data_IF_565379204321
#
_entry.id   IF_565379204321
#
_cell.length_a   1.000
_cell.length_b   1.000
_cell.length_c   1.000
_cell.angle_alpha   90.00
_cell.angle_beta   90.00
_cell.angle_gamma   90.00
#
_symmetry.space_group_name_H-M   'P 1'
#
loop_
_entity.id
_entity.type
_entity.pdbx_description
1 polymer ?
#
# COMPACT_ATOMS: atom_id res chain seq x y z
N UNK A 1 -1.05 -0.32 -15.48
CA UNK A 1 -2.07 0.36 -14.20
C UNK A 1 -3.43 -0.76 -14.25
N UNK A 2 -2.81 -1.76 -13.67
CA UNK A 2 -3.91 -2.32 -13.10
C UNK A 2 -4.96 -2.22 -12.08
N UNK A 3 -6.30 -1.98 -11.82
CA UNK A 3 -7.67 -1.33 -10.87
C UNK A 3 -8.35 -3.03 -10.73
N UNK A 4 -8.25 -3.45 -9.62
CA UNK A 4 -8.77 -4.60 -9.11
C UNK A 4 -9.35 -4.65 -7.68
N UNK A 5 -10.97 -4.33 -8.17
CA UNK A 5 -11.90 -4.86 -7.64
C UNK A 5 -12.47 -5.97 -7.27
N UNK A 6 -11.71 -6.91 -5.94
CA UNK A 6 -12.02 -8.48 -6.21
C UNK A 6 -13.61 -8.28 -5.80
N UNK A 7 -14.15 -9.39 -7.01
CA UNK A 7 -15.80 -9.95 -6.86
C UNK A 7 -15.22 -11.67 -6.58
N UNK A 8 -16.35 -11.85 -5.79
CA UNK A 8 -16.41 -13.07 -5.63
C UNK A 8 -17.57 -13.59 -6.34
N UNK A 9 -17.43 -14.32 -7.22
CA UNK A 9 -18.46 -15.35 -7.76
C UNK A 9 -18.83 -16.81 -7.34
N UNK A 10 -19.82 -17.06 -6.93
CA UNK A 10 -20.29 -18.82 -6.58
C UNK A 10 -20.55 -19.36 -7.99
N UNK A 11 -20.03 -19.74 -9.01
CA UNK A 11 -20.80 -20.84 -10.08
C UNK A 11 -20.17 -22.56 -10.06
N UNK A 12 -21.38 -23.16 -9.10
CA UNK A 12 -20.83 -24.10 -8.84
C UNK A 12 -19.77 -24.40 -7.36
N UNK A 13 -19.33 -25.16 -7.38
CA UNK A 13 -18.36 -25.04 -6.01
C UNK A 13 -16.78 -24.84 -6.16
N UNK A 14 -16.83 -23.38 -7.31
CA UNK A 14 -15.92 -22.72 -7.59
C UNK A 14 -16.08 -21.26 -7.16
N UNK A 15 -15.16 -21.05 -6.34
CA UNK A 15 -14.98 -19.41 -5.85
C UNK A 15 -13.75 -18.90 -6.85
N UNK A 16 -14.28 -18.17 -7.65
CA UNK A 16 -13.70 -16.73 -8.69
C UNK A 16 -13.85 -15.69 -8.16
N UNK A 17 -12.39 -14.84 -8.22
CA UNK A 17 -11.88 -13.15 -7.67
C UNK A 17 -11.69 -13.03 -9.03
N UNK A 18 -11.99 -11.18 -9.45
CA UNK A 18 -11.86 -10.77 -10.79
C UNK A 18 -11.58 -9.31 -10.30
N UNK A 19 -10.66 -9.07 -11.52
CA UNK A 19 -10.50 -7.55 -11.10
C UNK A 19 -11.29 -6.41 -11.79
N UNK A 20 -11.26 -5.60 -11.43
CA UNK A 20 -11.92 -4.88 -12.44
C UNK A 20 -11.50 -3.04 -12.68
N UNK A 21 -10.96 -3.02 -14.30
CA UNK A 21 -9.90 -2.18 -14.56
C UNK A 21 -11.19 -0.84 -14.87
N UNK A 22 -11.53 -0.46 -13.33
CA UNK A 22 -12.11 0.58 -14.30
C UNK A 22 -11.89 2.43 -13.67
N UNK A 23 -10.82 2.38 -14.27
CA UNK A 23 -10.14 3.63 -13.95
C UNK A 23 -10.01 4.61 -12.55
N UNK A 24 -10.72 3.49 -11.57
CA UNK A 24 -11.07 4.48 -10.49
C UNK A 24 -9.22 4.18 -9.58
N UNK A 25 -9.44 5.62 -8.67
CA UNK A 25 -8.25 6.38 -8.06
C UNK A 25 -7.43 5.05 -7.59
N UNK A 26 -5.62 5.57 -8.03
CA UNK A 26 -4.89 4.46 -7.04
C UNK A 26 -4.72 5.55 -5.45
N UNK A 27 -4.65 5.31 -4.05
CA UNK A 27 -4.65 5.85 -3.20
C UNK A 27 -3.05 6.82 -3.03
N UNK A 28 -3.16 8.32 -3.28
CA UNK A 28 -1.91 8.95 -3.25
C UNK A 28 -1.97 9.55 -1.93
N UNK A 29 -1.22 9.63 -0.95
CA UNK A 29 -0.98 10.46 0.34
C UNK A 29 0.25 11.21 0.40
N UNK A 30 0.20 12.02 0.83
CA UNK A 30 0.96 13.44 1.14
C UNK A 30 1.27 13.95 2.16
N UNK A 31 2.54 13.48 3.35
CA UNK A 31 2.24 13.51 4.56
C UNK A 31 3.95 14.04 5.14
N UNK A 32 3.37 14.92 6.22
CA UNK A 32 5.13 15.36 6.31
C UNK A 32 5.38 14.94 7.80
N UNK A 33 6.79 14.54 7.86
CA UNK A 33 7.20 14.22 9.74
C UNK A 33 8.31 15.48 10.33
N UNK A 34 7.59 16.41 10.91
CA UNK A 34 8.57 17.54 11.57
C UNK A 34 9.64 17.20 12.24
N UNK A 35 9.53 15.81 12.81
CA UNK A 35 10.85 15.30 13.89
C UNK A 35 11.75 14.03 13.75
N UNK A 36 11.74 13.99 12.15
CA UNK A 36 12.66 12.53 11.82
C UNK A 36 13.11 12.87 10.30
N UNK A 37 14.52 13.18 10.97
CA UNK A 37 15.70 13.11 9.74
C UNK A 37 15.60 11.76 9.00
N UNK A 38 16.68 11.74 7.76
CA UNK A 38 16.77 10.74 7.31
C UNK A 38 17.82 9.78 7.80
N UNK A 39 18.54 9.94 9.08
CA UNK A 39 19.05 9.79 9.70
C UNK A 39 18.76 8.26 10.82
N UNK A 40 17.70 9.39 10.81
CA UNK A 40 16.37 8.32 12.18
C UNK A 40 15.87 7.46 11.86
N UNK A 41 16.11 7.20 10.33
CA UNK A 41 15.69 5.93 9.77
C UNK A 41 17.12 4.96 9.23
N UNK A 42 18.17 5.45 8.92
CA UNK A 42 18.91 4.81 7.94
C UNK A 42 19.97 4.45 9.19
N UNK A 43 20.57 5.09 10.03
CA UNK A 43 21.20 4.82 11.08
C UNK A 43 20.91 3.88 11.75
N UNK A 44 19.84 3.37 12.80
CA UNK A 44 19.53 1.96 13.59
C UNK A 44 19.69 0.99 12.89
N UNK A 45 20.23 -0.24 13.27
CA UNK A 45 20.42 -1.10 13.29
C UNK A 45 18.80 -1.72 13.44
N UNK A 46 17.66 -1.69 13.71
CA UNK A 46 16.50 -1.92 13.44
C UNK A 46 15.41 -1.55 13.45
N UNK A 47 14.87 -1.55 11.98
CA UNK A 47 13.73 -0.88 11.65
C UNK A 47 12.84 0.13 12.78
N UNK A 48 12.69 1.32 13.04
CA UNK A 48 11.96 2.41 13.92
C UNK A 48 10.85 2.09 13.60
N UNK A 49 10.10 2.34 14.70
CA UNK A 49 8.65 1.75 14.20
C UNK A 49 8.00 3.24 14.22
N UNK A 50 8.67 4.25 13.86
CA UNK A 50 7.86 5.60 13.07
C UNK A 50 7.44 4.83 11.45
N UNK A 51 8.37 4.32 11.11
CA UNK A 51 8.45 3.91 9.69
C UNK A 51 7.24 3.23 9.11
N UNK A 52 6.42 2.44 9.91
CA UNK A 52 4.94 1.87 9.82
C UNK A 52 4.35 2.80 9.22
N UNK A 53 4.60 4.13 10.24
CA UNK A 53 3.24 5.42 9.64
C UNK A 53 3.74 5.86 8.61
N UNK A 54 5.02 5.63 7.67
CA UNK A 54 5.01 6.04 6.35
C UNK A 54 4.28 5.69 5.44
N UNK A 55 3.58 4.58 5.55
CA UNK A 55 2.73 3.90 4.72
C UNK A 55 1.53 3.83 4.83
N UNK A 56 0.82 4.07 3.23
CA UNK A 56 -0.65 4.33 3.22
C UNK A 56 -0.95 2.81 3.90
N UNK A 57 -2.09 2.72 4.06
CA UNK A 57 -2.81 1.47 4.32
C UNK A 57 -2.39 0.16 5.27
N UNK A 58 -1.28 0.96 5.95
CA UNK A 58 -0.70 0.09 7.42
C UNK A 58 -1.86 -0.66 7.55
N UNK A 59 -2.50 -2.43 8.08
CA UNK A 59 -3.21 -2.78 8.68
C UNK A 59 -4.00 -3.39 8.27
N UNK A 60 -4.06 -2.67 6.77
CA UNK A 60 -5.43 -3.13 6.18
C UNK A 60 -5.51 -4.48 5.33
N UNK A 61 -6.20 -5.65 5.95
CA UNK A 61 -6.52 -7.02 5.38
C UNK A 61 -6.59 -7.32 3.92
N UNK A 62 -5.84 -8.10 3.34
CA UNK A 62 -5.89 -8.34 2.12
C UNK A 62 -7.23 -9.15 1.49
N UNK A 63 -7.90 -8.97 2.23
CA UNK A 63 -9.56 -9.65 2.46
C UNK A 63 -10.37 -8.24 2.33
N UNK A 64 -9.69 -7.52 2.81
CA UNK A 64 -10.75 -5.93 3.09
C UNK A 64 -11.12 -4.79 1.73
N UNK A 65 -9.96 -5.42 0.67
CA UNK A 65 -9.54 -4.70 -0.73
C UNK A 65 -10.52 -5.34 -1.51
N UNK A 66 -11.81 -5.52 -1.35
CA UNK A 66 -12.89 -5.32 -2.34
C UNK A 66 -14.09 -3.90 -2.25
N UNK A 67 -13.84 -3.58 -0.75
CA UNK A 67 -13.68 -1.63 -0.48
C UNK A 67 -13.01 -0.67 -0.26
N UNK A 68 -11.64 -1.48 -0.60
CA UNK A 68 -10.23 -0.56 -0.46
C UNK A 68 -9.22 -0.74 -1.68
N UNK A 69 -8.43 0.48 -1.90
CA UNK A 69 -8.07 1.00 -3.20
C UNK A 69 -6.68 -0.49 -2.99
N UNK A 70 -6.69 -1.25 -4.10
CA UNK A 70 -5.31 -2.33 -4.57
C UNK A 70 -3.47 -1.52 -4.53
N UNK A 71 -3.56 -0.36 -4.35
CA UNK A 71 -2.38 -0.24 -4.37
C UNK A 71 -2.74 1.50 -3.73
N UNK A 72 -1.33 1.53 -2.90
CA UNK A 72 -1.11 3.32 -2.59
C UNK A 72 0.13 3.64 -1.96
N UNK A 73 0.06 4.90 -2.32
CA UNK A 73 1.49 5.45 -2.43
C UNK A 73 1.74 6.83 -1.43
N UNK A 74 2.31 6.57 -0.85
CA UNK A 74 2.81 7.40 0.60
C UNK A 74 3.84 8.20 0.32
N UNK A 75 3.90 9.70 0.03
CA UNK A 75 5.36 11.31 0.40
C UNK A 75 5.11 11.16 1.32
N UNK A 76 5.81 11.17 2.23
CA UNK A 76 6.39 11.80 3.56
C UNK A 76 7.99 12.53 3.58
N UNK A 77 7.37 13.74 3.48
CA UNK A 77 8.49 15.14 3.97
C UNK A 77 9.09 14.43 5.17
N UNK A 78 10.75 14.41 5.04
CA UNK A 78 11.15 14.52 6.67
C UNK A 78 11.79 16.01 6.63
N UNK A 79 12.36 16.35 7.59
CA UNK A 79 13.21 17.41 8.15
C UNK A 79 14.47 17.61 6.74
N UNK A 80 14.72 16.67 6.24
CA UNK A 80 16.25 16.96 5.04
C UNK A 80 16.15 15.68 4.37
N UNK A 81 14.71 14.93 4.03
CA UNK A 81 14.51 14.25 2.80
C UNK A 81 13.21 13.69 2.98
N UNK A 82 13.17 12.84 1.67
CA UNK A 82 11.76 12.27 1.18
C UNK A 82 11.70 10.59 1.49
N UNK A 83 10.68 10.09 2.22
CA UNK A 83 9.91 8.92 2.45
C UNK A 83 9.05 8.76 1.10
N UNK A 84 9.68 7.45 0.53
CA UNK A 84 8.37 7.04 -0.57
C UNK A 84 8.45 5.80 0.15
N UNK A 85 6.68 5.82 0.57
CA UNK A 85 6.17 4.09 0.67
C UNK A 85 5.43 3.38 0.05
N UNK A 86 5.30 2.34 -0.24
CA UNK A 86 4.50 2.03 -1.22
C UNK A 86 3.60 0.80 -0.79
N UNK A 87 2.36 0.27 -1.16
CA UNK A 87 1.33 -0.61 -0.44
C UNK A 87 0.92 -1.11 -1.37
N UNK A 88 1.11 -2.66 -1.36
CA UNK A 88 0.36 -3.42 -2.59
C UNK A 88 -0.57 -4.68 -1.98
N UNK A 89 -1.36 -4.65 -2.34
CA UNK A 89 -1.96 -6.31 -2.03
C UNK A 89 -1.45 -7.32 -2.85
N UNK A 90 -1.23 -8.31 -1.89
CA UNK A 90 -0.14 -9.23 -2.40
C UNK A 90 -1.42 -10.41 -3.19
N UNK A 91 -2.58 -10.37 -2.94
CA UNK A 91 -3.68 -11.22 -3.73
C UNK A 91 -3.63 -10.95 -5.23
N UNK A 92 -3.38 -9.70 -5.57
CA UNK A 92 -2.87 -9.25 -6.85
C UNK A 92 -1.41 -8.78 -7.90
N UNK A 93 -0.88 -8.90 -6.83
CA UNK A 93 0.92 -8.48 -7.07
C UNK A 93 1.87 -9.12 -5.91
N UNK A 94 2.88 -9.84 -6.93
CA UNK A 94 3.95 -10.82 -6.52
C UNK A 94 4.69 -9.98 -5.96
N UNK A 95 5.98 -10.02 -5.49
CA UNK A 95 6.96 -9.70 -5.19
C UNK A 95 8.19 -9.36 -6.33
N UNK A 96 7.66 -9.65 -7.34
CA UNK A 96 8.59 -9.73 -8.82
C UNK A 96 7.78 -8.51 -9.40
N UNK A 97 6.36 -8.56 -9.29
CA UNK A 97 6.01 -7.27 -10.17
C UNK A 97 5.25 -6.47 -9.32
N UNK A 98 6.25 -5.91 -8.55
CA UNK A 98 6.33 -5.10 -7.51
C UNK A 98 7.92 -4.37 -7.93
#
# INVERSE_FOLDING_TARGET
MVKGKMRNGVFGKTVSCSVICNNAVVLFVHARSENTCVADILEPTYVPPIVDSFFALTGVRSYEVTSKPLLAFQVTELIDGIFIGCSFNHAVIDGKSV
#
